data_IF_541911483352
#
_entry.id   IF_541911483352
#
_cell.length_a   1.000
_cell.length_b   1.000
_cell.length_c   1.000
_cell.angle_alpha   90.00
_cell.angle_beta   90.00
_cell.angle_gamma   90.00
#
_symmetry.space_group_name_H-M   'P 1'
#
loop_
_entity.id
_entity.type
_entity.pdbx_description
1 polymer ?
#
# COMPACT_ATOMS: atom_id res chain seq x y z
N UNK A 1 6.77 5.81 2.01
CA UNK A 1 6.62 6.21 3.17
C UNK A 1 6.00 7.03 3.60
N UNK A 2 5.17 6.94 3.52
CA UNK A 2 4.25 8.40 5.09
C UNK A 2 4.26 8.19 6.56
N UNK A 3 5.03 9.26 6.59
CA UNK A 3 5.39 9.27 7.85
C UNK A 3 3.91 10.22 8.81
N UNK A 4 3.17 9.29 9.10
CA UNK A 4 2.43 10.04 10.16
C UNK A 4 3.05 9.24 11.78
N UNK A 5 2.53 9.72 12.77
CA UNK A 5 3.17 9.06 13.60
C UNK A 5 2.15 8.97 14.34
N UNK A 6 1.17 8.02 14.30
CA UNK A 6 -0.11 7.74 14.62
C UNK A 6 0.47 7.20 16.48
N UNK A 7 1.09 8.33 16.77
CA UNK A 7 1.76 7.92 18.17
C UNK A 7 0.47 8.65 18.93
N UNK A 8 -0.71 8.52 19.28
CA UNK A 8 -1.30 8.66 20.15
C UNK A 8 -2.10 10.10 20.29
N UNK A 9 -1.16 11.20 19.34
CA UNK A 9 -2.00 12.39 18.93
C UNK A 9 -1.81 12.90 17.81
N UNK A 10 -2.21 12.98 16.91
CA UNK A 10 -2.11 14.03 15.60
C UNK A 10 -1.59 15.05 15.68
N UNK A 11 -1.74 15.90 16.94
CA UNK A 11 -1.60 17.57 16.92
C UNK A 11 -0.09 17.36 16.99
N UNK A 12 0.61 16.13 17.97
CA UNK A 12 2.05 16.28 18.45
C UNK A 12 2.88 15.83 17.39
N UNK A 13 2.50 15.25 16.41
CA UNK A 13 3.39 15.55 14.86
C UNK A 13 3.55 16.31 14.27
N UNK A 14 2.47 16.65 14.34
CA UNK A 14 2.75 18.56 13.20
C UNK A 14 3.80 19.03 13.91
N UNK A 15 3.73 19.19 15.33
CA UNK A 15 4.42 19.63 16.17
C UNK A 15 6.39 19.18 16.35
N UNK A 16 6.15 18.04 15.91
CA UNK A 16 7.48 17.19 16.37
C UNK A 16 7.90 16.74 14.57
N UNK A 17 7.27 17.30 14.07
CA UNK A 17 7.76 16.90 12.55
C UNK A 17 9.29 18.40 12.00
N UNK A 18 9.95 17.65 12.54
CA UNK A 18 11.42 18.42 12.51
C UNK A 18 12.77 17.66 12.06
N UNK A 19 13.49 18.65 11.39
CA UNK A 19 15.56 18.46 11.10
C UNK A 19 15.77 17.03 11.70
N UNK A 20 15.43 17.23 13.11
CA UNK A 20 15.86 16.70 14.31
C UNK A 20 15.53 15.66 14.52
N UNK A 21 13.78 15.21 14.62
CA UNK A 21 12.69 13.95 14.42
C UNK A 21 13.37 13.47 13.60
N UNK A 22 13.44 14.09 11.78
CA UNK A 22 14.05 13.13 10.39
C UNK A 22 15.32 12.50 10.57
N UNK A 23 16.26 13.46 10.53
CA UNK A 23 17.69 13.15 10.59
C UNK A 23 18.26 13.20 11.70
N UNK A 24 18.07 13.43 13.16
CA UNK A 24 18.96 13.15 14.08
C UNK A 24 19.47 11.92 14.18
N UNK A 25 20.75 11.84 15.33
CA UNK A 25 21.02 10.20 15.38
C UNK A 25 20.00 9.48 15.17
N UNK A 26 18.85 9.22 15.72
CA UNK A 26 17.82 8.37 15.83
C UNK A 26 16.55 8.53 15.15
N UNK A 27 16.82 9.46 14.28
CA UNK A 27 15.81 9.99 13.45
C UNK A 27 15.22 8.99 12.83
N UNK A 28 13.95 9.22 11.60
CA UNK A 28 13.20 8.29 11.48
C UNK A 28 13.64 7.48 9.98
N UNK A 29 14.26 9.02 9.72
CA UNK A 29 15.19 8.66 8.17
C UNK A 29 16.20 7.77 8.21
N UNK A 30 17.28 7.51 9.42
CA UNK A 30 17.99 6.60 9.84
C UNK A 30 17.77 5.72 10.38
N UNK A 31 16.22 5.08 11.12
CA UNK A 31 15.76 4.26 11.71
C UNK A 31 15.12 3.50 10.85
N UNK A 32 14.17 3.99 10.06
CA UNK A 32 13.08 2.73 9.51
C UNK A 32 13.96 1.82 7.99
N UNK A 33 13.44 0.62 7.92
CA UNK A 33 13.24 -0.06 6.61
C UNK A 33 15.08 -0.30 6.23
N UNK A 34 15.96 -0.53 7.17
CA UNK A 34 17.36 -0.49 6.55
C UNK A 34 17.55 -0.96 5.59
N UNK A 35 16.90 -2.38 5.60
CA UNK A 35 17.19 -3.47 4.20
C UNK A 35 17.01 -3.12 3.12
N UNK A 36 15.76 -2.04 2.39
CA UNK A 36 15.08 -1.76 1.39
C UNK A 36 14.37 -0.42 1.33
N UNK A 37 15.37 0.29 2.14
CA UNK A 37 15.11 2.24 2.06
C UNK A 37 15.14 2.71 0.35
N UNK A 38 16.23 1.75 0.12
CA UNK A 38 16.54 2.47 -1.18
C UNK A 38 15.43 2.35 -2.38
N UNK A 39 14.66 1.25 -1.80
CA UNK A 39 13.66 1.49 -3.08
C UNK A 39 11.70 2.31 -2.59
N UNK A 40 12.13 2.84 -1.27
CA UNK A 40 11.17 3.63 -0.90
C UNK A 40 11.08 4.88 -0.92
N UNK A 41 9.98 5.99 -1.50
CA UNK A 41 10.17 7.38 -0.82
C UNK A 41 9.84 7.44 -0.42
N UNK A 42 10.33 8.16 1.06
CA UNK A 42 10.00 9.16 1.94
C UNK A 42 9.54 10.69 2.16
N UNK A 43 7.82 10.46 2.66
CA UNK A 43 6.93 11.24 2.18
C UNK A 43 6.85 11.78 3.61
N UNK A 44 7.09 13.37 3.80
CA UNK A 44 6.70 13.97 5.08
C UNK A 44 4.83 14.48 4.84
N UNK A 45 4.70 14.43 5.85
CA UNK A 45 2.72 14.09 6.31
C UNK A 45 2.58 16.17 6.61
N UNK A 46 1.63 16.27 6.82
CA UNK A 46 1.08 17.46 7.44
C UNK A 46 1.64 18.22 8.50
N UNK A 47 2.27 19.27 8.43
CA UNK A 47 2.75 20.20 9.53
C UNK A 47 4.12 20.30 8.87
N UNK A 48 4.68 19.89 8.03
CA UNK A 48 5.75 20.45 7.29
C UNK A 48 6.44 21.83 6.79
N UNK A 49 4.71 22.79 6.78
CA UNK A 49 4.63 23.90 6.13
C UNK A 49 4.59 24.85 6.64
N UNK A 50 5.10 26.18 6.47
CA UNK A 50 5.09 27.33 6.79
C UNK A 50 3.73 27.81 6.81
N UNK A 51 3.24 27.98 8.20
CA UNK A 51 1.54 28.22 8.61
C UNK A 51 2.07 29.73 8.45
N UNK A 52 0.88 30.42 7.38
CA UNK A 52 0.45 31.78 6.96
C UNK A 52 0.12 32.51 8.51
N UNK A 53 -0.57 32.14 9.34
CA UNK A 53 -1.21 32.08 10.73
C UNK A 53 -0.95 31.34 11.40
N UNK A 54 -0.94 31.32 13.21
CA UNK A 54 -1.09 30.59 14.15
C UNK A 54 -2.22 29.72 14.30
N UNK A 55 -3.44 30.27 14.01
CA UNK A 55 -4.42 29.53 14.14
C UNK A 55 -5.52 29.23 13.09
N UNK A 56 -5.49 28.11 12.01
CA UNK A 56 -6.38 28.08 11.23
C UNK A 56 -7.63 29.08 11.16
N UNK A 57 -8.18 29.38 10.71
CA UNK A 57 -9.50 29.39 9.71
C UNK A 57 -10.69 28.33 9.95
N UNK A 58 -12.00 27.89 10.00
CA UNK A 58 -12.87 27.27 9.98
C UNK A 58 -13.17 27.33 8.18
N UNK A 59 -13.79 26.57 7.54
CA UNK A 59 -14.06 25.28 7.91
C UNK A 59 -12.59 24.46 7.94
N UNK A 60 -11.56 25.09 6.95
CA UNK A 60 -10.33 23.69 6.52
C UNK A 60 -9.57 24.17 6.67
N UNK A 61 -9.11 24.77 7.90
CA UNK A 61 -7.79 25.18 8.75
C UNK A 61 -6.28 26.45 7.60
N UNK A 62 -7.93 27.36 7.40
CA UNK A 62 -6.78 27.77 6.07
C UNK A 62 -6.07 28.86 6.65
N UNK A 63 -4.80 28.87 5.64
CA UNK A 63 -3.73 29.62 7.02
C UNK A 63 -3.13 28.67 7.68
N UNK A 64 -3.06 27.44 7.57
CA UNK A 64 -1.80 26.84 8.71
C UNK A 64 -1.46 25.76 7.49
N UNK A 65 -2.42 25.22 6.44
CA UNK A 65 -1.70 24.12 5.12
C UNK A 65 -2.38 25.44 4.33
N UNK A 66 -0.93 24.61 2.90
CA UNK A 66 -1.29 25.40 1.38
C UNK A 66 -0.01 25.99 1.43
N UNK A 67 1.02 26.35 1.68
CA UNK A 67 2.31 27.52 1.70
C UNK A 67 2.76 26.59 0.60
N UNK A 68 3.25 25.42 1.06
CA UNK A 68 4.08 24.18 0.08
C UNK A 68 5.55 24.93 0.68
N UNK A 69 5.56 25.73 1.35
CA UNK A 69 6.63 26.58 1.85
C UNK A 69 7.49 25.20 2.96
N UNK A 70 8.61 25.05 2.66
CA UNK A 70 9.29 24.18 4.01
C UNK A 70 9.34 24.76 5.30
N UNK A 71 8.88 24.54 6.40
CA UNK A 71 8.70 25.64 7.33
C UNK A 71 10.44 25.95 8.26
N UNK A 72 11.27 27.05 7.99
CA UNK A 72 12.64 27.30 8.65
C UNK A 72 12.62 27.53 9.82
N UNK A 73 11.58 27.38 10.71
CA UNK A 73 11.43 27.29 12.53
C UNK A 73 11.47 25.65 12.32
N UNK A 74 11.47 24.69 12.07
CA UNK A 74 11.17 23.34 11.96
C UNK A 74 12.49 22.70 11.43
N UNK A 75 12.78 23.40 9.73
CA UNK A 75 14.11 22.82 9.18
C UNK A 75 14.89 24.09 9.06
N UNK A 76 15.53 24.46 9.93
CA UNK A 76 16.29 25.86 10.05
C UNK A 76 17.72 25.08 9.25
N UNK A 77 18.09 26.53 8.65
CA UNK A 77 20.04 26.34 7.53
C UNK A 77 19.09 25.61 6.34
N UNK A 78 18.24 25.25 6.29
CA UNK A 78 18.08 24.87 5.13
C UNK A 78 17.56 25.30 3.67
N UNK A 79 17.91 26.79 3.46
CA UNK A 79 18.00 27.95 2.41
C UNK A 79 17.11 29.22 2.48
N UNK A 80 16.85 29.86 1.35
CA UNK A 80 16.80 31.13 1.71
C UNK A 80 14.70 31.09 0.75
N UNK A 81 15.01 30.14 -0.13
CA UNK A 81 13.92 30.28 -1.22
C UNK A 81 13.08 28.97 -1.14
N UNK A 82 12.22 28.78 -1.03
CA UNK A 82 11.28 27.92 -1.17
C UNK A 82 11.63 26.61 -2.15
N UNK A 83 12.70 26.48 -3.19
CA UNK A 83 13.13 25.51 -4.12
C UNK A 83 14.75 25.38 -3.36
N UNK A 84 15.53 25.99 -2.49
CA UNK A 84 16.32 25.58 -1.85
C UNK A 84 16.29 24.57 -0.67
N UNK A 85 15.60 25.07 0.37
CA UNK A 85 14.59 24.56 0.99
C UNK A 85 14.38 22.95 1.05
N UNK A 86 13.26 23.00 -0.14
CA UNK A 86 12.64 21.61 -0.66
C UNK A 86 13.85 20.51 -1.31
N UNK A 87 14.88 21.12 -2.03
CA UNK A 87 16.44 20.19 -2.57
C UNK A 87 17.02 20.52 -0.70
N UNK A 88 17.29 20.81 -0.07
CA UNK A 88 18.17 20.37 0.97
C UNK A 88 17.48 19.41 1.60
N UNK A 89 16.10 19.11 1.88
CA UNK A 89 15.10 18.13 2.69
C UNK A 89 15.29 17.09 1.35
N UNK A 90 15.25 17.42 0.27
CA UNK A 90 15.57 16.26 -0.98
C UNK A 90 16.99 15.34 -0.54
N UNK A 91 17.78 15.99 -0.77
CA UNK A 91 19.41 15.75 -0.44
C UNK A 91 19.32 15.08 0.82
N UNK A 92 18.93 15.64 2.15
CA UNK A 92 19.20 14.95 3.29
C UNK A 92 18.32 13.48 3.30
N UNK A 93 17.23 13.29 2.43
CA UNK A 93 16.34 12.59 2.61
C UNK A 93 17.21 10.93 1.69
N UNK A 94 18.12 11.09 1.16
CA UNK A 94 18.87 10.72 -0.48
C UNK A 94 20.19 10.13 0.24
N UNK A 95 20.68 11.09 0.64
CA UNK A 95 21.89 10.70 1.81
C UNK A 95 22.01 9.68 2.65
N UNK A 96 20.24 9.94 3.77
CA UNK A 96 19.84 9.01 4.50
C UNK A 96 19.64 7.44 4.12
N UNK A 97 19.75 7.25 2.54
CA UNK A 97 19.59 5.82 1.63
C UNK A 97 18.45 5.89 1.32
N UNK A 98 17.32 6.78 1.26
CA UNK A 98 15.99 6.71 0.42
C UNK A 98 15.98 6.98 -0.86
N UNK A 99 15.39 6.37 -1.58
CA UNK A 99 15.05 6.79 -2.83
C UNK A 99 14.47 7.80 -3.51
N UNK A 100 14.53 8.78 -2.79
CA UNK A 100 13.59 9.61 -2.91
C UNK A 100 12.56 10.42 -1.62
N UNK A 101 12.52 11.33 -1.96
CA UNK A 101 11.37 12.44 -1.02
C UNK A 101 10.01 12.80 -1.54
N UNK A 102 9.16 12.73 -0.58
CA UNK A 102 8.31 12.93 -1.07
C UNK A 102 7.33 14.05 -0.40
N UNK A 103 5.96 14.56 -0.43
CA UNK A 103 5.34 15.48 0.20
C UNK A 103 4.33 15.34 0.37
N UNK A 104 3.25 15.58 1.79
CA UNK A 104 1.90 15.31 1.29
C UNK A 104 1.23 16.73 0.68
N UNK A 105 0.13 17.00 0.24
CA UNK A 105 -0.21 18.26 0.00
C UNK A 105 -1.53 18.77 0.30
N UNK A 106 -2.05 19.50 0.77
CA UNK A 106 -3.07 20.07 0.99
C UNK A 106 -4.08 20.80 -0.30
N UNK A 107 -5.14 19.97 -0.39
CA UNK A 107 -5.65 20.57 -1.90
C UNK A 107 -6.27 21.64 -1.88
N UNK A 108 -5.36 22.75 -1.26
CA UNK A 108 -5.86 23.94 -1.28
C UNK A 108 -4.15 25.35 -1.43
N UNK A 109 -4.71 26.08 -1.59
CA UNK A 109 -3.70 27.42 -1.63
C UNK A 109 -3.41 27.72 -0.24
N UNK A 110 -2.60 28.98 -0.14
CA UNK A 110 -2.30 29.87 1.02
C UNK A 110 -3.45 30.88 1.02
N UNK A 111 -3.45 31.36 2.20
CA UNK A 111 -4.55 32.59 2.49
C UNK A 111 -4.09 33.94 1.88
N UNK A 112 -3.49 34.05 1.15
CA UNK A 112 -2.63 35.14 -0.43
C UNK A 112 -3.46 34.38 -1.89
N UNK A 113 -3.15 33.52 -1.52
CA UNK A 113 -4.16 33.43 -3.16
C UNK A 113 -5.22 32.05 -3.11
N UNK A 114 -6.09 32.34 -1.88
CA UNK A 114 -7.49 32.08 -1.89
C UNK A 114 -8.59 32.86 -2.51
N UNK A 115 -9.02 32.11 -3.51
CA UNK A 115 -9.82 33.17 -4.13
C UNK A 115 -11.44 33.05 -4.05
N UNK A 116 -12.45 34.25 -3.49
CA UNK A 116 -12.99 33.88 -2.99
C UNK A 116 -14.34 33.67 -3.99
N UNK A 117 -13.97 33.39 -5.41
CA UNK A 117 -14.94 32.90 -6.39
C UNK A 117 -15.38 31.06 -5.90
N UNK A 118 -14.38 30.61 -4.91
CA UNK A 118 -13.89 29.09 -5.03
C UNK A 118 -12.95 28.35 -5.77
N UNK A 119 -12.30 29.24 -7.02
CA UNK A 119 -11.86 28.18 -7.61
C UNK A 119 -10.45 27.98 -7.27
N UNK A 120 -9.82 27.21 -7.85
CA UNK A 120 -8.21 27.02 -7.49
C UNK A 120 -7.43 28.06 -8.47
N UNK A 121 -6.47 28.50 -8.36
CA UNK A 121 -5.70 29.48 -8.97
C UNK A 121 -4.65 28.33 -9.60
N UNK A 122 -4.44 28.20 -11.10
CA UNK A 122 -3.96 27.39 -11.45
C UNK A 122 -2.08 27.90 -11.83
N UNK A 123 -2.02 29.12 -11.56
CA UNK A 123 -0.19 29.73 -11.53
C UNK A 123 -0.24 29.23 -10.46
N UNK A 124 -0.77 29.60 -9.09
CA UNK A 124 0.17 28.83 -7.70
C UNK A 124 0.68 27.48 -7.94
N UNK A 125 -0.78 26.75 -8.52
CA UNK A 125 -0.24 25.20 -8.48
C UNK A 125 0.84 24.80 -9.60
N UNK A 126 1.08 25.83 -10.83
CA UNK A 126 2.23 25.36 -11.56
C UNK A 126 3.55 25.84 -10.92
N UNK A 127 3.28 27.00 -10.23
CA UNK A 127 4.15 27.57 -9.62
C UNK A 127 5.29 26.27 -8.58
N UNK A 128 4.06 25.35 -8.09
CA UNK A 128 4.10 24.42 -6.88
C UNK A 128 4.62 23.65 -7.58
N UNK A 129 4.24 23.35 -8.46
CA UNK A 129 4.60 21.94 -9.64
C UNK A 129 6.37 21.99 -9.97
N UNK A 130 6.43 23.64 -10.39
CA UNK A 130 8.11 23.89 -10.60
C UNK A 130 9.08 23.42 -9.41
N UNK A 131 8.76 24.58 -8.09
CA UNK A 131 9.72 23.96 -7.31
C UNK A 131 10.06 22.70 -7.02
N UNK A 132 8.78 22.05 -7.05
CA UNK A 132 8.87 20.13 -6.51
C UNK A 132 10.28 19.61 -7.90
N UNK A 133 9.69 19.83 -9.31
CA UNK A 133 10.90 19.33 -10.20
C UNK A 133 12.38 19.91 -9.39
N UNK A 134 12.28 20.90 -9.81
CA UNK A 134 13.74 22.18 -9.24
C UNK A 134 14.34 21.71 -7.99
N UNK A 135 13.34 20.82 -7.34
CA UNK A 135 13.98 20.47 -6.04
C UNK A 135 14.12 18.93 -6.13
N UNK A 136 13.56 18.62 -7.11
CA UNK A 136 13.60 16.81 -7.15
C UNK A 136 12.70 16.20 -6.24
N UNK A 137 11.77 16.41 -5.95
CA UNK A 137 10.60 16.23 -5.25
C UNK A 137 9.84 15.03 -6.04
N UNK A 138 9.59 13.75 -5.73
CA UNK A 138 9.68 12.53 -6.59
C UNK A 138 8.07 12.06 -6.04
N UNK A 139 7.33 12.75 -5.06
CA UNK A 139 6.09 12.24 -4.63
C UNK A 139 5.26 13.41 -3.84
N UNK A 140 4.01 13.37 -4.83
CA UNK A 140 2.86 13.90 -3.79
C UNK A 140 1.94 13.04 -3.10
N UNK A 141 1.17 13.41 -2.41
CA UNK A 141 0.02 12.60 -1.82
C UNK A 141 -0.85 14.26 -1.43
N UNK A 142 -1.26 13.88 -2.57
CA UNK A 142 -2.69 15.08 -2.49
C UNK A 142 -3.76 14.81 -2.16
N UNK A 143 -4.28 14.97 -0.46
CA UNK A 143 -5.22 14.80 0.29
C UNK A 143 -6.18 15.78 0.06
N UNK A 144 -7.15 15.99 1.49
CA UNK A 144 -8.17 17.19 1.84
C UNK A 144 -7.69 18.38 1.87
N UNK A 145 -8.42 19.33 1.79
CA UNK A 145 -8.72 20.65 1.47
C UNK A 145 -9.84 21.35 0.82
N UNK A 146 -9.79 22.93 0.56
CA UNK A 146 -10.78 22.96 -0.42
C UNK A 146 -11.38 22.66 -1.39
N UNK A 147 -10.40 21.90 -2.29
CA UNK A 147 -10.54 21.48 -3.33
C UNK A 147 -9.90 19.81 -3.83
N UNK A 148 -10.38 19.23 -2.48
CA UNK A 148 -10.28 17.66 -2.42
C UNK A 148 -11.35 17.15 -2.98
N UNK A 149 -12.52 17.39 -2.96
CA UNK A 149 -13.45 17.17 -4.27
C UNK A 149 -13.58 17.50 -5.70
N UNK A 150 -13.17 18.24 -5.87
CA UNK A 150 -12.95 18.99 -7.16
C UNK A 150 -12.15 18.33 -8.21
N UNK A 151 -12.82 17.25 -8.87
CA UNK A 151 -12.20 16.56 -10.07
C UNK A 151 -11.91 17.61 -11.15
N UNK A 152 -11.98 18.56 -11.34
CA UNK A 152 -11.42 19.58 -12.42
C UNK A 152 -9.95 19.83 -11.73
N UNK A 153 -9.82 20.13 -10.50
CA UNK A 153 -8.44 20.86 -9.75
C UNK A 153 -7.49 19.25 -9.94
N UNK A 154 -8.14 18.07 -9.40
CA UNK A 154 -7.17 17.31 -9.32
C UNK A 154 -6.74 16.50 -10.86
N UNK A 155 -7.61 16.51 -11.49
CA UNK A 155 -7.21 15.97 -13.01
C UNK A 155 -6.29 17.27 -13.83
N UNK A 156 -7.00 18.68 -13.32
CA UNK A 156 -5.50 19.63 -14.22
C UNK A 156 -3.95 19.01 -12.80
N UNK A 157 -4.19 18.90 -11.90
CA UNK A 157 -2.79 18.72 -10.94
C UNK A 157 -1.94 17.68 -11.84
N UNK A 158 -2.77 16.55 -12.37
CA UNK A 158 -2.10 14.74 -12.50
C UNK A 158 -1.99 15.82 -14.35
N UNK A 159 -2.16 16.46 -14.63
CA UNK A 159 -2.08 16.57 -16.51
C UNK A 159 -0.71 17.65 -16.20
N UNK A 160 -0.69 18.37 -15.29
CA UNK A 160 0.39 19.78 -15.14
C UNK A 160 1.78 19.13 -14.86
N UNK A 161 1.20 17.95 -13.47
CA UNK A 161 2.59 17.32 -13.28
C UNK A 161 3.14 16.52 -14.28
N UNK A 162 2.66 15.81 -15.08
CA UNK A 162 2.86 14.89 -16.48
C UNK A 162 4.00 16.19 -17.15
N UNK A 163 3.47 17.27 -17.52
CA UNK A 163 4.28 18.08 -18.17
C UNK A 163 5.55 18.49 -17.72
N UNK A 164 5.35 19.44 -16.43
CA UNK A 164 6.08 20.41 -15.94
C UNK A 164 6.90 19.28 -15.03
N UNK A 165 7.00 18.26 -14.33
CA UNK A 165 7.38 17.56 -13.35
C UNK A 165 7.29 16.41 -13.63
N UNK A 166 7.84 15.57 -14.88
CA UNK A 166 7.44 14.19 -15.38
C UNK A 166 7.59 13.17 -14.73
N UNK A 167 8.94 13.41 -13.58
CA UNK A 167 9.23 12.31 -12.46
C UNK A 167 8.39 12.38 -11.14
N UNK A 168 7.90 13.79 -10.96
CA UNK A 168 6.84 13.38 -9.94
C UNK A 168 5.47 12.45 -10.23
N UNK A 169 5.55 11.60 -8.84
CA UNK A 169 4.43 10.82 -9.28
C UNK A 169 3.44 11.61 -8.23
N UNK A 170 1.94 12.06 -8.74
CA UNK A 170 0.85 11.94 -7.69
C UNK A 170 -0.22 11.27 -7.49
N UNK A 171 -0.15 11.17 -6.47
CA UNK A 171 -1.07 10.13 -5.61
C UNK A 171 -2.55 11.13 -5.10
N UNK A 172 -3.71 11.08 -5.61
CA UNK A 172 -4.46 11.26 -5.23
C UNK A 172 -5.27 10.83 -4.23
N UNK A 173 -5.75 11.32 -2.91
CA UNK A 173 -6.54 10.66 -1.58
C UNK A 173 -7.97 11.02 -2.24
N UNK A 174 -8.91 10.11 -1.84
CA UNK A 174 -10.30 10.64 -2.03
C UNK A 174 -11.30 10.22 -0.56
N UNK A 175 -10.74 10.77 0.07
CA UNK A 175 -11.25 10.12 1.50
C UNK A 175 -12.71 10.85 1.85
N UNK A 176 -13.10 11.79 0.55
CA UNK A 176 -14.49 12.61 1.33
C UNK A 176 -15.66 11.44 0.83
N UNK A 177 -16.46 11.10 1.87
CA UNK A 177 -18.06 10.59 1.39
C UNK A 177 -18.00 8.97 1.62
N UNK A 178 -18.65 8.29 1.11
CA UNK A 178 -18.64 6.79 1.77
C UNK A 178 -17.94 5.83 1.59
N UNK A 179 -16.71 5.59 1.38
CA UNK A 179 -15.72 5.07 1.42
C UNK A 179 -14.92 5.53 2.99
N UNK A 180 -15.43 6.72 3.50
CA UNK A 180 -15.15 7.06 5.03
C UNK A 180 -16.00 6.25 5.74
N UNK A 181 -15.22 5.24 7.00
CA UNK A 181 -15.47 4.47 7.43
C UNK A 181 -16.03 5.29 8.87
N UNK A 182 -16.32 6.50 9.03
CA UNK A 182 -16.38 7.05 10.03
C UNK A 182 -18.29 6.30 11.01
N UNK A 183 -18.77 5.45 10.39
CA UNK A 183 -19.70 4.74 10.79
C UNK A 183 -20.26 3.14 10.87
N UNK A 184 -18.74 3.19 10.47
CA UNK A 184 -18.11 1.45 10.86
C UNK A 184 -18.72 0.71 10.39
N UNK A 185 -19.61 0.19 9.29
CA UNK A 185 -20.16 -0.97 8.57
C UNK A 185 -20.60 -0.87 7.12
N UNK A 186 -20.47 -1.68 6.64
CA UNK A 186 -20.92 -1.90 4.72
C UNK A 186 -19.82 -1.82 4.25
N UNK A 187 -20.50 -2.19 3.00
CA UNK A 187 -19.86 -2.27 1.74
C UNK A 187 -19.88 -0.50 1.21
N UNK A 188 -18.30 -0.76 0.40
CA UNK A 188 -19.07 0.59 -0.29
C UNK A 188 -19.91 0.95 -1.56
N UNK A 189 -20.70 1.67 -1.17
CA UNK A 189 -22.04 2.77 -2.09
C UNK A 189 -21.20 2.67 -3.76
N UNK A 190 -22.58 1.85 -3.98
CA UNK A 190 -22.19 2.31 -5.72
C UNK A 190 -21.99 3.44 -6.35
N UNK A 191 -22.42 4.55 -5.89
CA UNK A 191 -22.52 6.08 -5.99
C UNK A 191 -21.01 6.56 -5.89
N UNK A 192 -20.37 6.67 -4.55
CA UNK A 192 -19.22 6.76 -4.30
C UNK A 192 -18.33 6.31 -4.92
N UNK A 193 -18.39 4.63 -5.06
CA UNK A 193 -17.10 3.88 -6.36
C UNK A 193 -17.42 4.31 -7.91
N UNK A 194 -18.49 4.90 -7.87
CA UNK A 194 -18.62 5.43 -9.54
C UNK A 194 -17.96 6.81 -9.11
N UNK A 195 -17.81 7.41 -8.25
CA UNK A 195 -16.76 8.99 -7.98
C UNK A 195 -15.44 8.54 -8.01
N UNK A 196 -15.43 7.84 -7.02
CA UNK A 196 -13.92 7.24 -7.10
C UNK A 196 -13.09 6.87 -8.64
N UNK A 197 -13.81 5.87 -9.24
CA UNK A 197 -13.31 5.83 -10.65
C UNK A 197 -13.20 6.94 -11.71
N UNK A 198 -13.75 7.99 -11.06
CA UNK A 198 -13.70 9.35 -11.96
C UNK A 198 -12.05 9.93 -11.78
N UNK A 199 -11.50 9.54 -10.61
CA UNK A 199 -10.71 10.09 -10.20
C UNK A 199 -9.29 9.13 -10.93
N UNK A 200 -9.66 7.77 -10.22
CA UNK A 200 -8.55 6.93 -10.72
C UNK A 200 -8.02 6.70 -11.86
N UNK A 201 -9.19 7.09 -13.22
CA UNK A 201 -8.83 7.79 -14.36
C UNK A 201 -7.35 8.19 -14.93
N UNK A 202 -7.12 9.27 -13.74
CA UNK A 202 -6.27 10.05 -14.82
C UNK A 202 -5.30 10.25 -13.61
N UNK A 203 -5.13 9.31 -12.50
CA UNK A 203 -4.04 9.32 -11.55
C UNK A 203 -3.05 8.82 -12.04
N UNK A 204 -1.75 8.31 -11.34
CA UNK A 204 -0.69 8.10 -11.23
C UNK A 204 -1.10 6.84 -10.49
N UNK A 205 -1.32 6.87 -8.94
CA UNK A 205 -1.55 6.02 -8.34
C UNK A 205 -3.00 6.92 -7.32
N UNK A 206 -4.06 6.12 -7.15
CA UNK A 206 -5.25 5.96 -6.51
C UNK A 206 -5.20 5.89 -5.14
N UNK A 207 -5.50 6.40 -4.26
CA UNK A 207 -6.38 5.74 -3.08
C UNK A 207 -7.51 6.15 -2.27
N UNK A 208 -8.35 4.89 -2.04
CA UNK A 208 -9.43 5.12 -2.54
C UNK A 208 -10.07 6.01 -1.35
N UNK A 209 -9.55 5.83 0.01
CA UNK A 209 -9.70 6.51 1.25
C UNK A 209 -8.40 6.80 2.21
N UNK A 210 -8.54 7.60 2.73
CA UNK A 210 -7.71 8.31 4.27
C UNK A 210 -7.92 7.85 5.07
N UNK A 211 -6.90 7.66 6.09
CA UNK A 211 -7.14 7.29 7.34
C UNK A 211 -8.25 7.46 7.78
N UNK A 212 -8.84 6.33 8.28
CA UNK A 212 -10.25 6.32 8.92
C UNK A 212 -9.70 5.50 10.19
N UNK A 213 -11.03 5.84 11.24
CA UNK A 213 -10.76 5.47 12.56
C UNK A 213 -10.71 3.99 12.39
N UNK A 214 -11.20 3.26 11.69
CA UNK A 214 -11.40 1.93 11.50
C UNK A 214 -11.00 0.93 10.71
N UNK A 215 -9.75 0.89 10.45
CA UNK A 215 -8.23 0.45 9.60
C UNK A 215 -8.38 -1.62 10.51
N UNK A 216 -8.77 -1.69 9.47
CA UNK A 216 -8.78 -3.77 9.17
C UNK A 216 -8.32 -4.29 7.37
N UNK A 217 -7.95 -5.45 8.36
CA UNK A 217 -8.13 -6.09 6.49
C UNK A 217 -8.87 -5.82 5.79
N UNK A 218 -10.62 -6.44 6.45
CA UNK A 218 -11.70 -6.48 5.77
C UNK A 218 -11.95 -5.21 5.15
N UNK A 219 -11.85 -3.96 5.93
CA UNK A 219 -11.86 -2.84 5.57
C UNK A 219 -11.26 -2.64 3.93
N UNK A 220 -9.65 -3.01 4.06
CA UNK A 220 -9.12 -2.39 2.98
C UNK A 220 -9.43 -3.16 1.74
N UNK A 221 -9.73 -4.75 2.11
CA UNK A 221 -9.92 -5.32 1.28
C UNK A 221 -10.86 -5.26 0.37
N UNK A 222 -12.17 -5.24 0.83
CA UNK A 222 -13.50 -4.22 0.51
C UNK A 222 -13.28 -3.21 -0.24
N UNK A 223 -12.90 -2.48 -0.02
CA UNK A 223 -12.56 -1.29 -0.83
C UNK A 223 -11.47 -1.61 -2.52
N UNK A 224 -10.48 -2.11 -1.86
CA UNK A 224 -9.48 -2.13 -3.24
C UNK A 224 -10.32 -2.91 -4.08
N UNK A 225 -11.07 -4.30 -3.71
CA UNK A 225 -11.41 -5.66 -4.21
C UNK A 225 -12.76 -4.91 -5.53
N UNK A 226 -13.32 -3.79 -4.71
CA UNK A 226 -14.73 -3.08 -5.10
C UNK A 226 -14.10 -2.46 -6.64
N UNK A 227 -12.90 -1.70 -5.96
CA UNK A 227 -12.47 -0.46 -6.98
C UNK A 227 -12.01 -1.66 -8.40
N UNK A 228 -11.38 -2.33 -8.30
CA UNK A 228 -10.27 -3.27 -9.01
C UNK A 228 -11.56 -3.99 -9.70
N UNK A 229 -12.48 -4.12 -9.42
CA UNK A 229 -13.75 -4.95 -10.19
C UNK A 229 -14.60 -4.53 -10.90
N UNK A 230 -14.74 -3.41 -10.84
CA UNK A 230 -15.29 -2.07 -11.41
C UNK A 230 -14.10 -1.54 -12.51
N UNK A 231 -13.60 -1.86 -12.56
CA UNK A 231 -12.18 -1.31 -13.13
C UNK A 231 -12.45 -0.59 -14.34
N UNK A 232 -11.69 0.79 -14.31
CA UNK A 232 -11.98 1.41 -15.05
C UNK A 232 -10.36 1.33 -16.32
N UNK A 233 -10.45 2.49 -17.31
CA UNK A 233 -9.19 2.29 -18.52
C UNK A 233 -8.25 3.68 -18.08
N UNK A 234 -7.20 3.67 -17.30
CA UNK A 234 -6.45 4.99 -17.19
C UNK A 234 -6.54 5.44 -18.56
N UNK A 235 -6.55 7.04 -18.18
CA UNK A 235 -6.39 7.81 -19.49
C UNK A 235 -4.90 8.00 -20.14
N UNK A 236 -5.08 8.39 -20.79
CA UNK A 236 -3.10 8.44 -21.61
C UNK A 236 -1.94 9.42 -20.77
N UNK A 237 -1.00 8.44 -20.44
CA UNK A 237 -0.45 8.95 -19.70
C UNK A 237 -0.35 9.01 -18.72
N UNK A 238 -1.38 8.61 -17.82
CA UNK A 238 -1.90 7.71 -16.46
C UNK A 238 -1.05 6.92 -16.25
N UNK A 239 -0.77 6.26 -14.67
CA UNK A 239 0.06 5.31 -14.53
C UNK A 239 -0.76 4.47 -14.00
N UNK A 240 -2.22 4.92 -13.44
CA UNK A 240 -3.24 3.80 -13.19
C UNK A 240 -3.47 2.88 -12.29
N UNK A 241 -2.12 3.39 -11.06
CA UNK A 241 -1.65 1.82 -9.89
C UNK A 241 -2.90 2.44 -8.88
N UNK A 242 -3.36 1.55 -7.83
CA UNK A 242 -4.20 1.68 -7.13
C UNK A 242 -3.19 1.36 -5.72
N UNK A 243 -3.36 2.67 -4.55
CA UNK A 243 -2.66 2.52 -3.34
C UNK A 243 -3.64 1.20 -2.57
N UNK A 244 -2.96 0.57 -1.60
CA UNK A 244 -3.49 -0.52 -0.16
C UNK A 244 -2.14 0.20 0.34
N UNK A 245 -3.17 1.35 1.63
CA UNK A 245 -2.70 1.71 2.68
C UNK A 245 -2.82 0.69 3.89
N UNK A 246 -1.68 0.60 4.24
CA UNK A 246 -0.57 -0.14 5.55
C UNK A 246 -0.72 -1.77 5.36
N UNK A 247 -1.70 -2.31 4.26
CA UNK A 247 -2.04 -3.55 4.15
C UNK A 247 -0.86 -4.34 3.14
N UNK A 248 0.13 -4.38 3.33
CA UNK A 248 1.45 -4.18 2.25
C UNK A 248 1.16 -5.85 1.61
N UNK A 249 0.97 -7.16 2.77
CA UNK A 249 0.76 -7.97 2.03
C UNK A 249 -0.38 -8.30 0.73
N UNK A 250 -1.53 -7.66 1.54
CA UNK A 250 -2.20 -7.68 0.17
C UNK A 250 -2.17 -6.84 -1.12
N UNK A 251 -1.26 -5.91 -0.72
CA UNK A 251 -1.00 -4.74 -2.33
C UNK A 251 0.62 -5.97 -2.82
N UNK A 252 1.26 -6.95 -2.12
CA UNK A 252 2.22 -7.42 -2.53
C UNK A 252 1.11 -8.72 -3.37
N UNK A 253 0.15 -9.44 -3.19
CA UNK A 253 -0.77 -10.28 -3.32
C UNK A 253 -1.75 -9.79 -4.45
N UNK A 254 -2.46 -8.68 -4.54
CA UNK A 254 -2.80 -8.14 -5.79
C UNK A 254 -2.22 -7.28 -6.68
N UNK A 255 -1.10 -6.79 -6.74
CA UNK A 255 -0.06 -6.04 -7.50
C UNK A 255 -0.26 -4.69 -7.56
N UNK A 256 -0.53 -4.15 -6.38
CA UNK A 256 -0.91 -2.81 -6.05
C UNK A 256 0.53 -1.81 -5.29
N UNK A 257 0.56 -1.13 -5.18
CA UNK A 257 1.29 -0.02 -4.39
C UNK A 257 0.98 -0.09 -2.69
N UNK A 258 1.67 0.06 -2.12
CA UNK A 258 1.68 0.12 -0.73
C UNK A 258 2.05 1.30 -0.17
N UNK A 259 1.34 2.21 0.94
CA UNK A 259 1.77 3.35 1.59
C UNK A 259 1.92 2.70 2.99
N UNK A 260 2.97 3.16 3.77
CA UNK A 260 2.37 2.56 5.23
C UNK A 260 3.23 3.93 6.35
N UNK A 261 1.73 4.43 6.47
CA UNK A 261 1.22 5.51 7.34
C UNK A 261 1.46 5.18 8.78
N UNK A 262 0.72 3.62 9.44
CA UNK A 262 1.00 3.26 10.69
C UNK A 262 2.23 2.88 11.51
N UNK A 263 3.37 3.69 11.37
CA UNK A 263 4.29 3.15 12.03
C UNK A 263 4.73 2.45 13.16
N UNK A 264 3.93 2.77 14.37
CA UNK A 264 3.83 2.03 15.57
C UNK A 264 3.47 0.59 15.78
N UNK A 265 2.82 0.35 14.91
CA UNK A 265 2.57 -1.08 13.99
C UNK A 265 3.65 -1.73 13.29
N UNK A 266 4.40 -0.85 12.35
CA UNK A 266 5.23 -1.02 11.35
C UNK A 266 6.79 -1.40 11.81
N UNK A 267 6.88 -0.69 12.88
CA UNK A 267 8.11 -0.82 14.11
C UNK A 267 8.07 -2.56 14.39
N UNK A 268 7.40 -3.10 14.32
CA UNK A 268 6.77 -5.22 14.51
C UNK A 268 6.94 -5.59 13.47
N UNK A 269 6.34 -5.34 12.10
CA UNK A 269 6.28 -5.58 11.04
C UNK A 269 7.25 -5.17 9.88
N UNK A 270 8.21 -4.86 10.20
CA UNK A 270 9.10 -4.38 9.62
C UNK A 270 9.76 -5.06 7.90
N UNK A 271 9.37 -6.37 8.33
CA UNK A 271 9.78 -7.43 7.23
C UNK A 271 8.84 -8.00 6.55
N UNK A 272 7.62 -7.39 6.55
CA UNK A 272 6.45 -7.60 5.72
C UNK A 272 6.41 -6.63 4.46
N UNK A 273 7.05 -5.51 4.70
CA UNK A 273 7.27 -4.51 4.03
C UNK A 273 8.47 -4.57 2.70
N UNK A 274 9.68 -5.49 3.78
CA UNK A 274 10.95 -5.66 3.26
C UNK A 274 10.48 -6.72 2.40
N UNK A 275 9.93 -8.15 2.32
CA UNK A 275 9.24 -8.63 1.60
C UNK A 275 8.49 -8.22 0.85
N UNK A 276 7.75 -7.49 0.80
CA UNK A 276 6.75 -7.20 -0.39
C UNK A 276 7.51 -6.12 -1.16
N UNK A 277 8.81 -5.27 -0.84
CA UNK A 277 9.36 -4.31 -2.05
C UNK A 277 10.18 -5.34 -2.56
N UNK A 278 11.01 -6.62 -1.93
CA UNK A 278 11.81 -7.15 -3.13
C UNK A 278 10.81 -8.37 -3.88
N UNK A 279 9.65 -8.42 -3.54
CA UNK A 279 8.68 -9.61 -5.01
C UNK A 279 8.53 -7.93 -5.88
N UNK A 280 8.08 -7.05 -4.84
CA UNK A 280 8.09 -5.74 -6.34
C UNK A 280 9.34 -5.63 -7.19
N UNK A 281 10.01 -6.00 -6.76
CA UNK A 281 11.27 -5.79 -7.83
C UNK A 281 11.17 -6.86 -8.51
N UNK A 282 10.87 -7.81 -8.60
CA UNK A 282 10.56 -9.43 -9.73
C UNK A 282 9.33 -9.25 -10.50
N UNK A 283 8.24 -8.69 -9.67
CA UNK A 283 6.99 -8.44 -10.37
C UNK A 283 6.32 -6.91 -9.46
N UNK A 284 6.50 -5.87 -10.09
CA UNK A 284 6.09 -4.69 -9.90
C UNK A 284 4.27 -4.29 -9.99
N UNK A 285 4.30 -3.77 -9.04
CA UNK A 285 2.61 -3.22 -8.95
C UNK A 285 2.42 -3.05 -10.58
N UNK A 286 1.03 -3.28 -10.87
CA UNK A 286 0.59 -3.09 -12.74
C UNK A 286 -0.60 -2.33 -12.32
N UNK A 287 -0.90 -1.56 -13.32
CA UNK A 287 -2.29 -0.95 -13.95
C UNK A 287 -3.54 -1.75 -13.61
N UNK A 288 -4.58 -1.07 -13.39
CA UNK A 288 -5.75 -1.25 -12.88
C UNK A 288 -6.44 -1.80 -14.74
N UNK A 289 -6.74 -2.79 -14.96
CA UNK A 289 -6.98 -3.56 -16.35
C UNK A 289 -8.73 -3.73 -15.96
N UNK A 290 -9.57 -3.23 -17.06
CA UNK A 290 -11.12 -3.72 -16.86
C UNK A 290 -11.37 -5.23 -17.00
N UNK A 291 -12.00 -5.70 -16.42
CA UNK A 291 -12.18 -7.50 -16.50
C UNK A 291 -10.84 -8.23 -15.86
N UNK A 292 -9.99 -8.27 -15.52
CA UNK A 292 -9.42 -9.06 -14.74
C UNK A 292 -9.35 -9.18 -13.50
N UNK A 293 -10.20 -8.63 -12.89
CA UNK A 293 -10.05 -8.67 -11.54
C UNK A 293 -11.66 -9.48 -11.70
N UNK A 294 -11.91 -10.68 -10.13
CA UNK A 294 -12.83 -11.60 -10.42
C UNK A 294 -12.86 -11.36 -8.65
N UNK A 295 -14.10 -11.44 -7.56
CA UNK A 295 -14.03 -11.54 -6.63
C UNK A 295 -15.12 -12.93 -6.25
N UNK A 296 -15.35 -13.37 -4.91
CA UNK A 296 -16.01 -14.37 -4.82
C UNK A 296 -17.62 -13.67 -4.48
N UNK A 297 -18.50 -14.77 -4.45
CA UNK A 297 -19.82 -14.18 -3.88
C UNK A 297 -20.11 -14.27 -2.23
N UNK A 298 -18.88 -14.89 -1.68
CA UNK A 298 -19.12 -15.51 -0.12
C UNK A 298 -18.37 -13.78 0.58
N UNK A 299 -19.15 -13.09 1.03
CA UNK A 299 -18.34 -12.56 1.94
C UNK A 299 -18.33 -12.49 2.92
N UNK A 300 -17.14 -12.33 3.75
CA UNK A 300 -16.84 -12.73 5.29
C UNK A 300 -17.06 -11.72 6.13
N UNK A 301 -17.37 -11.54 7.43
CA UNK A 301 -17.37 -10.72 8.19
C UNK A 301 -16.36 -10.72 9.35
N UNK A 302 -15.68 -9.92 9.75
CA UNK A 302 -15.20 -9.61 10.84
C UNK A 302 -15.29 -8.63 12.28
N UNK A 303 -15.62 -9.08 13.27
CA UNK A 303 -16.05 -7.93 14.71
C UNK A 303 -14.85 -8.20 15.60
N UNK A 304 -14.99 -6.91 15.67
CA UNK A 304 -13.46 -6.91 17.30
C UNK A 304 -14.36 -5.73 17.85
N UNK A 305 -13.92 -5.58 18.69
CA UNK A 305 -14.06 -4.93 19.37
C UNK A 305 -12.73 -3.62 20.25
N UNK A 306 -13.07 -2.14 20.06
CA UNK A 306 -11.84 -1.33 20.13
C UNK A 306 -11.33 -1.41 21.65
N UNK A 307 -10.01 -1.26 22.55
CA UNK A 307 -10.09 -0.93 23.58
C UNK A 307 -8.78 0.02 23.69
N UNK A 308 -8.96 1.13 24.59
CA UNK A 308 -8.49 2.15 24.29
C UNK A 308 -8.65 3.25 23.27
N UNK A 309 -8.36 4.84 23.86
CA UNK A 309 -8.35 5.74 22.91
C UNK A 309 -7.39 5.85 21.97
N UNK A 310 -7.42 5.64 21.07
CA UNK A 310 -6.92 6.36 19.86
C UNK A 310 -7.26 6.82 19.00
N UNK A 311 -6.29 7.89 18.20
CA UNK A 311 -7.15 8.57 17.11
C UNK A 311 -7.82 7.82 15.98
N UNK A 312 -7.85 6.48 16.05
CA UNK A 312 -8.73 5.35 14.38
C UNK A 312 -9.33 4.65 15.67
N UNK A 313 -9.59 5.21 17.07
CA UNK A 313 -10.87 3.79 17.21
C UNK A 313 -11.86 4.74 18.10
N UNK A 314 -13.09 4.27 17.57
CA UNK A 314 -14.39 4.64 17.97
C UNK A 314 -14.14 4.88 19.60
N UNK A 315 -15.44 5.35 20.25
CA UNK A 315 -15.34 4.95 21.60
C UNK A 315 -15.12 3.71 22.24
N UNK A 316 -14.31 3.80 23.21
CA UNK A 316 -14.15 2.23 23.99
C UNK A 316 -15.38 1.59 23.83
N UNK A 317 -14.88 0.17 23.68
CA UNK A 317 -15.75 -0.84 23.61
C UNK A 317 -16.99 -0.99 22.28
N UNK A 318 -16.43 -0.25 21.71
CA UNK A 318 -17.61 -0.03 20.63
C UNK A 318 -16.90 -1.27 19.23
N UNK A 319 -18.11 -2.60 19.42
CA UNK A 319 -18.16 -3.26 18.30
C UNK A 319 -18.18 -2.60 16.89
N UNK A 320 -17.21 -3.27 16.00
CA UNK A 320 -17.44 -2.77 14.58
C UNK A 320 -17.45 -4.31 13.92
N UNK A 321 -18.17 -4.37 12.84
CA UNK A 321 -18.21 -5.44 11.98
C UNK A 321 -18.25 -4.79 10.59
N UNK A 322 -17.02 -5.76 10.01
CA UNK A 322 -16.58 -5.04 8.46
C UNK A 322 -16.36 -6.36 7.78
N UNK A 323 -17.14 -6.47 6.45
CA UNK A 323 -17.43 -7.55 5.15
C UNK A 323 -16.64 -7.06 4.46
N UNK A 324 -15.96 -8.11 3.63
CA UNK A 324 -15.05 -8.02 2.39
C UNK A 324 -15.42 -9.29 1.43
N UNK A 325 -15.34 -10.01 0.24
CA UNK A 325 -15.03 -10.59 -0.71
C UNK A 325 -14.11 -11.63 0.24
N UNK A 326 -14.40 -13.17 0.10
CA UNK A 326 -13.64 -14.10 0.86
C UNK A 326 -12.31 -14.54 0.26
N UNK A 327 -12.69 -14.13 -1.45
CA UNK A 327 -11.48 -14.60 -2.23
C UNK A 327 -11.50 -13.39 -3.13
N UNK A 328 -10.30 -12.73 -3.65
CA UNK A 328 -10.05 -11.84 -4.97
C UNK A 328 -9.10 -12.13 -5.49
N UNK A 329 -9.24 -12.58 -6.76
CA UNK A 329 -8.53 -12.95 -7.65
C UNK A 329 -8.29 -11.77 -8.90
N UNK A 330 -6.76 -11.22 -9.53
CA UNK A 330 -6.49 -10.62 -10.32
C UNK A 330 -5.63 -11.19 -11.43
N UNK A 331 -5.54 -10.29 -12.51
CA UNK A 331 -4.72 -10.79 -13.75
C UNK A 331 -5.15 -11.78 -14.43
N UNK A 332 -6.81 -12.38 -14.56
CA UNK A 332 -7.04 -12.97 -15.24
C UNK A 332 -6.84 -14.61 -14.56
N UNK A 333 -6.39 -14.66 -13.23
CA UNK A 333 -6.32 -15.48 -13.05
C UNK A 333 -7.46 -16.45 -11.89
N UNK A 334 -7.95 -17.50 -12.19
CA UNK A 334 -9.27 -17.96 -11.56
C UNK A 334 -9.31 -18.14 -10.29
N UNK A 335 -10.47 -17.68 -9.39
CA UNK A 335 -10.39 -17.39 -8.12
C UNK A 335 -9.57 -18.87 -7.37
N UNK A 336 -9.19 -18.50 -6.38
CA UNK A 336 -8.44 -19.56 -5.48
C UNK A 336 -9.96 -20.69 -5.05
N UNK A 337 -9.33 -21.65 -4.74
CA UNK A 337 -10.63 -22.52 -3.96
C UNK A 337 -9.71 -22.72 -2.75
N UNK A 338 -10.83 -22.27 -1.35
CA UNK A 338 -10.33 -22.37 -0.30
C UNK A 338 -11.29 -23.18 0.38
N UNK A 339 -10.66 -24.63 0.79
CA UNK A 339 -11.26 -25.68 1.98
C UNK A 339 -10.38 -25.74 3.28
N UNK A 340 -11.31 -25.60 4.33
CA UNK A 340 -11.32 -25.46 5.89
C UNK A 340 -12.23 -25.93 6.70
N UNK A 341 -11.69 -26.75 7.44
CA UNK A 341 -13.07 -26.98 8.71
C UNK A 341 -13.74 -26.16 9.65
N UNK A 342 -12.59 -24.88 9.88
CA UNK A 342 -13.23 -23.63 10.53
C UNK A 342 -13.74 -22.68 10.22
N UNK A 343 -13.10 -21.23 10.08
CA UNK A 343 -13.43 -20.23 9.93
C UNK A 343 -12.54 -20.10 8.28
N UNK A 344 -13.34 -19.33 7.45
CA UNK A 344 -12.02 -19.51 6.24
C UNK A 344 -11.50 -17.92 6.49
N UNK A 345 -10.04 -17.78 5.92
CA UNK A 345 -9.35 -16.43 6.05
C UNK A 345 -9.99 -15.97 5.16
N UNK A 346 -9.32 -15.04 4.84
CA UNK A 346 -9.46 -13.90 3.42
C UNK A 346 -8.42 -14.81 2.77
N UNK A 347 -8.39 -14.59 1.05
CA UNK A 347 -7.45 -15.04 0.35
C UNK A 347 -7.40 -14.02 -1.08
N UNK A 348 -6.15 -13.24 -1.54
CA UNK A 348 -6.30 -12.57 -2.23
C UNK A 348 -4.97 -13.39 -3.17
N UNK A 349 -5.32 -13.10 -4.46
CA UNK A 349 -4.20 -13.61 -5.34
C UNK A 349 -3.77 -12.71 -6.88
N UNK A 350 -3.14 -12.75 -7.88
CA UNK A 350 -2.52 -11.79 -8.81
C UNK A 350 -1.88 -12.87 -9.78
N UNK A 351 -1.89 -12.82 -11.20
CA UNK A 351 -1.14 -12.77 -12.21
C UNK A 351 -0.61 -11.92 -12.64
N UNK A 352 0.61 -11.66 -12.24
CA UNK A 352 1.07 -10.37 -12.97
C UNK A 352 2.13 -10.67 -14.35
N UNK A 353 1.69 -9.33 -14.92
CA UNK A 353 2.46 -8.77 -16.36
C UNK A 353 3.34 -9.54 -16.99
N UNK A 354 4.06 -9.85 -16.04
CA UNK A 354 5.50 -10.58 -16.00
C UNK A 354 5.84 -11.78 -16.23
N UNK A 355 4.51 -12.29 -15.86
CA UNK A 355 4.31 -14.04 -15.88
C UNK A 355 4.41 -14.67 -14.71
N UNK A 356 4.61 -13.81 -13.01
CA UNK A 356 4.82 -14.25 -11.65
C UNK A 356 3.17 -14.05 -11.32
N UNK A 357 3.08 -14.95 -10.07
CA UNK A 357 1.94 -15.20 -9.48
C UNK A 357 2.18 -14.71 -8.45
N UNK A 358 1.34 -14.02 -7.28
CA UNK A 358 1.03 -14.23 -5.81
C UNK A 358 -0.04 -14.42 -5.21
N UNK A 359 0.24 -15.04 -4.16
CA UNK A 359 -0.74 -15.58 -3.18
C UNK A 359 -0.98 -14.73 -1.62
N UNK A 360 -2.29 -14.11 -0.92
CA UNK A 360 -1.97 -13.89 0.15
C UNK A 360 -2.98 -14.57 1.16
N UNK A 361 -2.85 -14.84 2.24
CA UNK A 361 -3.74 -16.01 2.69
C UNK A 361 -3.43 -14.69 4.31
N UNK A 362 -5.05 -14.51 4.41
CA UNK A 362 -4.92 -13.03 5.90
C UNK A 362 -6.09 -14.16 6.64
N UNK A 363 -5.46 -13.81 7.99
CA UNK A 363 -6.26 -13.93 9.15
C UNK A 363 -7.82 -13.17 9.36
N UNK A 364 -8.04 -13.54 10.33
CA UNK A 364 -10.12 -13.27 10.45
C UNK A 364 -9.96 -11.89 11.53
N UNK A 365 -9.11 -12.03 12.92
CA UNK A 365 -9.53 -11.38 13.16
C UNK A 365 -8.39 -10.09 13.26
N UNK A 366 -8.17 -8.44 13.33
CA UNK A 366 -7.47 -7.90 13.15
C UNK A 366 -7.35 -6.61 14.56
N UNK A 367 -7.47 -7.35 15.51
CA UNK A 367 -6.78 -6.57 16.57
C UNK A 367 -5.64 -5.27 16.69
N UNK A 368 -5.51 -4.42 16.66
CA UNK A 368 -3.99 -3.63 16.29
C UNK A 368 -3.43 -4.19 15.39
N UNK A 369 -3.75 -4.90 14.06
CA UNK A 369 -3.08 -5.20 13.12
C UNK A 369 -2.41 -6.77 13.19
N UNK A 370 -2.67 -7.24 14.31
CA UNK A 370 -2.26 -8.78 14.23
C UNK A 370 -3.34 -9.52 13.76
N UNK A 371 -3.59 -9.77 12.73
CA UNK A 371 -4.49 -10.86 12.07
C UNK A 371 -4.21 -12.17 13.02
N UNK A 372 -5.19 -13.35 13.69
CA UNK A 372 -5.34 -14.38 13.94
C UNK A 372 -5.06 -15.19 12.70
N UNK A 373 -3.03 -16.08 13.13
CA UNK A 373 -3.31 -16.73 12.02
C UNK A 373 -3.89 -18.27 12.35
N UNK A 374 -4.70 -18.63 13.22
CA UNK A 374 -5.61 -20.03 13.39
C UNK A 374 -5.97 -20.19 11.87
N UNK A 375 -7.00 -19.38 11.55
CA UNK A 375 -7.80 -19.98 10.34
C UNK A 375 -6.66 -20.33 9.04
N UNK A 376 -6.06 -19.45 9.14
CA UNK A 376 -5.19 -19.38 7.81
C UNK A 376 -3.95 -21.34 7.96
N UNK A 377 -3.70 -21.68 9.41
CA UNK A 377 -2.99 -22.67 9.63
C UNK A 377 -4.05 -23.83 9.29
N UNK A 378 -5.34 -23.21 9.16
CA UNK A 378 -6.30 -24.53 9.25
C UNK A 378 -6.83 -24.74 7.67
N UNK A 379 -6.52 -23.78 6.82
CA UNK A 379 -6.82 -23.65 5.37
C UNK A 379 -6.26 -24.06 4.69
N UNK A 380 -6.70 -25.17 3.97
CA UNK A 380 -5.80 -25.50 2.59
C UNK A 380 -6.04 -24.57 1.34
N UNK A 381 -5.11 -24.23 0.58
CA UNK A 381 -5.55 -23.52 -0.93
C UNK A 381 -5.09 -24.06 -1.98
N UNK A 382 -5.47 -23.86 -3.10
CA UNK A 382 -5.70 -24.39 -3.94
C UNK A 382 -5.56 -23.25 -5.45
N UNK A 383 -4.90 -22.85 -6.18
CA UNK A 383 -4.18 -22.25 -7.43
C UNK A 383 -4.40 -23.20 -8.39
N UNK A 384 -5.49 -22.46 -9.46
CA UNK A 384 -4.94 -23.30 -10.95
C UNK A 384 -4.35 -22.39 -11.80
N UNK A 385 -3.11 -22.70 -12.02
CA UNK A 385 -2.63 -22.19 -13.05
C UNK A 385 -2.20 -22.45 -14.68
N UNK A 386 -2.40 -21.92 -15.90
CA UNK A 386 -2.48 -21.78 -17.38
C UNK A 386 -1.28 -21.98 -17.71
N UNK A 387 -0.13 -21.54 -17.06
CA UNK A 387 1.17 -21.90 -17.28
C UNK A 387 1.98 -22.02 -16.01
N UNK A 388 2.90 -22.17 -16.59
CA UNK A 388 4.47 -22.46 -15.25
C UNK A 388 4.62 -20.79 -14.80
N UNK A 389 4.67 -20.23 -13.49
CA UNK A 389 4.34 -19.01 -13.30
C UNK A 389 6.63 -18.83 -13.39
N UNK A 390 6.67 -17.64 -14.01
CA UNK A 390 8.25 -17.32 -13.56
C UNK A 390 8.55 -17.67 -12.45
N UNK A 391 7.87 -17.49 -11.34
CA UNK A 391 8.20 -17.44 -10.00
C UNK A 391 6.52 -17.31 -9.26
N UNK A 392 6.57 -17.41 -7.88
CA UNK A 392 5.33 -17.51 -6.90
C UNK A 392 5.67 -16.87 -5.68
N UNK A 393 5.06 -16.02 -5.34
CA UNK A 393 5.41 -15.16 -3.99
C UNK A 393 3.70 -15.64 -2.93
N UNK A 394 4.26 -16.21 -1.96
CA UNK A 394 3.06 -16.67 -0.58
C UNK A 394 3.26 -15.87 0.47
N UNK A 395 2.44 -15.12 0.82
CA UNK A 395 2.21 -13.83 1.77
C UNK A 395 1.20 -14.13 2.87
N UNK A 396 1.94 -14.79 4.19
CA UNK A 396 1.00 -14.97 5.32
C UNK A 396 1.01 -16.71 5.33
N UNK A 397 0.34 -17.38 6.00
CA UNK A 397 -0.02 -18.64 6.43
C UNK A 397 -0.82 -19.40 6.29
N UNK A 398 -0.62 -20.47 5.56
CA UNK A 398 -1.67 -21.57 5.05
C UNK A 398 -1.22 -22.84 5.52
N UNK A 399 -2.37 -24.04 6.08
CA UNK A 399 -2.51 -25.49 5.91
C UNK A 399 -1.84 -26.09 4.93
N UNK A 400 -1.75 -26.04 3.78
CA UNK A 400 -1.54 -26.61 2.68
C UNK A 400 -1.71 -25.51 1.28
N UNK A 401 -0.47 -25.38 0.62
CA UNK A 401 -1.14 -25.13 -0.82
C UNK A 401 -0.67 -25.76 -1.95
N UNK A 402 -1.38 -26.07 -2.93
CA UNK A 402 -2.08 -27.35 -3.70
C UNK A 402 -1.83 -26.17 -5.31
N UNK A 403 -0.93 -26.35 -6.21
CA UNK A 403 -0.70 -25.90 -7.89
C UNK A 403 -1.50 -26.93 -8.56
N UNK A 404 -2.30 -26.60 -9.09
CA UNK A 404 -2.45 -27.37 -10.38
C UNK A 404 -2.10 -26.67 -11.64
N UNK A 405 -1.01 -27.61 -11.96
CA UNK A 405 -0.18 -27.06 -12.93
C UNK A 405 -0.48 -27.61 -13.95
N UNK A 406 -0.36 -26.69 -15.28
CA UNK A 406 -0.60 -26.97 -16.56
C UNK A 406 -0.02 -28.11 -17.67
N UNK A 407 -0.33 -29.44 -18.17
CA UNK A 407 0.37 -30.39 -18.88
C UNK A 407 0.13 -31.71 -18.07
N UNK A 408 0.66 -32.40 -19.14
CA UNK A 408 0.78 -34.34 -18.23
C UNK A 408 2.16 -34.40 -17.09
N UNK A 409 2.19 -35.19 -16.75
CA UNK A 409 3.07 -35.43 -15.69
C UNK A 409 4.66 -35.16 -15.84
N UNK A 410 5.26 -34.08 -16.28
CA UNK A 410 6.59 -33.86 -16.14
C UNK A 410 7.21 -33.53 -14.63
N UNK A 411 8.06 -34.13 -15.08
CA UNK A 411 9.21 -34.22 -13.51
C UNK A 411 9.30 -32.58 -13.19
N UNK A 412 9.13 -32.16 -11.78
CA UNK A 412 9.62 -30.82 -11.78
C UNK A 412 10.32 -30.59 -10.43
N UNK A 413 11.54 -29.51 -10.20
CA UNK A 413 11.81 -29.61 -9.17
C UNK A 413 11.70 -28.16 -8.56
N UNK A 414 11.03 -28.13 -7.36
CA UNK A 414 10.55 -26.99 -6.54
C UNK A 414 11.47 -26.36 -5.83
N UNK A 415 11.60 -24.73 -5.85
CA UNK A 415 12.60 -24.26 -5.10
C UNK A 415 12.04 -23.17 -4.18
N UNK A 416 12.69 -23.24 -2.80
CA UNK A 416 12.00 -22.00 -2.09
C UNK A 416 13.21 -21.02 -1.19
N UNK A 417 12.97 -19.75 -0.53
CA UNK A 417 13.48 -19.00 -0.40
C UNK A 417 12.78 -18.45 0.46
N UNK A 418 13.19 -17.55 1.86
CA UNK A 418 12.15 -16.32 2.47
C UNK A 418 12.83 -15.55 1.20
N UNK A 419 11.53 -14.96 1.19
CA UNK A 419 11.67 -12.96 0.38
C UNK A 419 12.82 -12.35 0.57
N UNK A 420 13.20 -12.43 1.97
CA UNK A 420 14.06 -11.36 2.30
C UNK A 420 15.66 -11.87 2.58
N UNK A 421 15.83 -13.54 2.08
CA UNK A 421 17.03 -14.24 2.35
C UNK A 421 17.85 -13.46 0.61
N UNK A 422 18.70 -13.23 1.11
CA UNK A 422 20.34 -13.03 0.12
C UNK A 422 20.75 -14.17 -0.30
N UNK A 423 20.67 -15.66 0.23
CA UNK A 423 20.99 -17.15 -0.16
C UNK A 423 20.16 -17.12 -1.27
N UNK A 424 20.54 -18.19 -2.81
CA UNK A 424 19.54 -19.01 -3.63
C UNK A 424 18.78 -19.39 -2.45
N UNK A 425 17.89 -19.99 -3.91
CA UNK A 425 16.73 -20.76 -3.24
C UNK A 425 16.87 -21.85 -3.43
N UNK A 426 16.78 -22.42 -1.90
CA UNK A 426 16.93 -24.09 -1.52
C UNK A 426 15.87 -25.43 -2.30
N UNK A 427 16.50 -25.98 -2.78
CA UNK A 427 15.54 -27.68 -3.53
C UNK A 427 15.07 -28.13 -2.57
N UNK A 428 13.85 -27.52 -2.94
CA UNK A 428 12.69 -28.79 -1.72
C UNK A 428 12.08 -29.56 -2.37
N UNK A 429 12.17 -29.67 -3.66
CA UNK A 429 11.50 -30.93 -4.21
C UNK A 429 11.38 -32.64 -3.84
N UNK A 430 11.76 -32.91 -2.36
CA UNK A 430 11.95 -33.95 -1.85
C UNK A 430 10.71 -34.19 -0.64
N UNK A 431 10.29 -32.42 -0.20
CA UNK A 431 9.58 -32.39 1.19
C UNK A 431 8.62 -31.67 0.28
N UNK A 432 7.73 -32.26 -0.89
CA UNK A 432 6.96 -31.64 -2.15
C UNK A 432 5.84 -33.13 -2.31
N UNK A 433 4.54 -33.26 -2.41
CA UNK A 433 3.73 -34.05 -3.22
C UNK A 433 3.46 -33.60 -4.70
N UNK A 434 3.37 -34.47 -5.34
CA UNK A 434 2.93 -34.28 -6.79
C UNK A 434 2.41 -35.10 -6.92
N UNK A 435 1.08 -35.14 -7.47
CA UNK A 435 0.00 -36.52 -7.47
C UNK A 435 -0.97 -35.76 -8.51
N UNK A 436 -1.53 -36.16 -9.63
CA UNK A 436 -2.72 -35.92 -10.52
C UNK A 436 -2.62 -34.42 -11.22
N UNK A 437 -1.27 -34.49 -11.65
CA UNK A 437 -1.08 -33.01 -12.47
C UNK A 437 -1.22 -31.91 -10.81
N UNK A 438 -1.28 -32.09 -9.92
CA UNK A 438 -1.17 -31.25 -8.76
C UNK A 438 -0.03 -31.05 -7.83
N UNK A 439 1.03 -30.15 -7.63
CA UNK A 439 1.77 -29.82 -6.62
C UNK A 439 1.21 -29.42 -5.21
N UNK A 440 1.40 -30.41 -4.16
CA UNK A 440 1.08 -30.12 -2.82
C UNK A 440 2.31 -29.96 -1.80
N UNK A 441 2.45 -28.21 -1.54
CA UNK A 441 3.22 -27.69 -0.46
C UNK A 441 2.60 -27.84 0.99
N UNK A 442 3.25 -28.58 1.95
CA UNK A 442 2.92 -28.01 3.57
C UNK A 442 3.34 -26.92 3.79
N UNK A 443 2.19 -26.06 4.49
CA UNK A 443 1.98 -25.07 5.17
C UNK A 443 3.25 -25.04 6.44
N UNK A 444 3.31 -25.89 7.01
CA UNK A 444 4.55 -25.57 8.20
C UNK A 444 5.60 -25.54 7.53
N UNK A 445 5.77 -26.51 6.36
CA UNK A 445 7.57 -26.09 5.60
C UNK A 445 7.49 -24.70 4.98
N UNK A 446 6.27 -24.09 4.37
CA UNK A 446 6.04 -22.84 3.84
C UNK A 446 6.53 -22.07 4.86
N UNK A 447 5.75 -21.56 5.70
CA UNK A 447 6.22 -20.60 7.44
C UNK A 447 7.54 -20.77 7.83
N UNK A 448 8.25 -22.17 8.13
CA UNK A 448 9.22 -21.88 8.22
C UNK A 448 10.75 -21.78 7.21
N UNK A 449 10.02 -22.05 6.15
CA UNK A 449 10.61 -21.31 4.83
C UNK A 449 11.11 -19.56 4.93
N UNK A 450 9.90 -19.06 5.19
CA UNK A 450 9.18 -17.81 4.76
C UNK A 450 9.83 -16.87 5.92
N UNK A 451 10.35 -17.31 7.42
CA UNK A 451 10.41 -17.12 7.96
C UNK A 451 12.27 -17.10 8.27
N UNK A 452 12.74 -17.62 7.52
CA UNK A 452 14.50 -18.58 7.78
C UNK A 452 14.86 -17.04 7.78
N UNK A 453 14.81 -15.84 7.34
CA UNK A 453 15.70 -14.78 7.61
C UNK A 453 14.65 -13.86 8.03
N UNK A 454 14.09 -13.49 8.97
CA UNK A 454 13.30 -12.71 9.97
C UNK A 454 14.34 -11.85 10.80
N UNK A 455 13.79 -10.46 11.38
CA UNK A 455 14.86 -10.09 12.12
C UNK A 455 14.63 -10.10 13.22
N UNK A 456 15.34 -10.31 14.36
CA UNK A 456 15.27 -10.13 15.48
C UNK A 456 13.91 -9.40 16.43
N UNK A 457 13.15 -9.59 17.05
CA UNK A 457 11.90 -9.11 17.40
C UNK A 457 10.62 -8.68 16.17
N UNK A 458 11.22 -8.89 15.17
CA UNK A 458 9.83 -8.69 14.48
C UNK A 458 8.35 -10.04 14.38
N UNK A 459 7.82 -9.00 14.21
CA UNK A 459 6.23 -9.75 14.32
C UNK A 459 5.63 -10.42 13.08
N UNK A 460 6.16 -10.18 11.77
CA UNK A 460 5.90 -10.26 10.65
C UNK A 460 5.82 -11.99 10.17
N UNK A 461 4.09 -11.78 9.61
CA UNK A 461 4.45 -13.22 8.91
C UNK A 461 5.07 -13.27 8.06
N UNK A 462 5.37 -14.88 7.39
CA UNK A 462 6.33 -15.58 6.25
C UNK A 462 6.17 -14.88 4.78
N UNK A 463 7.03 -14.98 4.45
CA UNK A 463 6.94 -14.60 2.66
C UNK A 463 7.88 -15.51 2.23
N UNK A 464 7.42 -15.87 1.24
CA UNK A 464 7.70 -17.12 0.61
C UNK A 464 8.25 -17.18 -0.74
N UNK A 465 9.59 -17.04 -1.68
CA UNK A 465 9.08 -16.92 -3.11
C UNK A 465 9.60 -18.74 -3.69
N UNK A 466 8.95 -18.87 -4.15
CA UNK A 466 8.86 -20.15 -4.77
C UNK A 466 8.96 -20.34 -6.70
N UNK A 467 9.93 -21.14 -6.59
CA UNK A 467 10.44 -21.37 -8.13
C UNK A 467 10.06 -23.22 -8.52
N UNK A 468 8.97 -22.96 -9.66
CA UNK A 468 9.33 -24.51 -10.13
C UNK A 468 9.57 -24.42 -11.70
N UNK A 469 10.17 -25.81 -11.71
CA UNK A 469 11.61 -26.26 -12.78
C UNK A 469 10.94 -27.17 -13.26
N UNK A 470 10.64 -27.09 -14.62
CA UNK A 470 10.43 -28.29 -15.71
C UNK A 470 11.52 -28.88 -15.93
N UNK A 471 11.81 -30.14 -15.61
CA UNK A 471 13.03 -31.17 -15.96
C UNK A 471 12.84 -31.53 -17.32
N UNK A 472 13.54 -30.69 -18.25
CA UNK A 472 13.68 -31.46 -19.68
C UNK A 472 13.94 -33.04 -19.48
N UNK A 473 12.91 -33.87 -20.10
CA UNK A 473 13.43 -35.06 -20.29
C UNK A 473 14.38 -35.24 -21.31
N UNK A 474 16.01 -35.91 -20.55
CA UNK A 474 16.32 -36.47 -21.79
C UNK A 474 15.78 -37.49 -22.56
N UNK A 475 16.18 -36.78 -23.52
CA UNK A 475 15.71 -37.56 -25.13
C UNK A 475 16.87 -38.56 -24.92
N UNK A 476 16.28 -39.60 -24.89
CA UNK A 476 16.90 -40.85 -25.10
C UNK A 476 17.11 -41.37 -26.13
#
# INVERSE_FOLDING_TARGET
MHKTAFAQDTYSIRDNLTHEALFGQHGWCHTLYPRVRGDLIFTICDGWELPDTQQGHAPLNVGLFGSQVLDPGKFPGYGNTPVERLKTYVDNVKAAGWKGAGLWICAQEDAAHHRADGRFDPAYWIERLQWSRDAGIAYWEVDWGRHCADLGFRRFLSLMAREIAPALVVEHIVGCGGLNDEAGAGRVSPAHLHECMRYARFADVFRSYDVTRQLSLPTTLDRVSELLLHAFTPEEGARGLVCCEDEVYLAGALGLTAMVMRHAAAYTTLDEVARVLRWQRLAPAFPVKAGDTQISMELLADEWSFHGDTWFTPADGKTVSQYAPAVTARGGLPLPDVKTDGLPPFVAAAKYPCGAVALGVFGRTCEGRLADPGPCRAAQITLKLDALPRAIAVFGETGALRLVLPGDAARFRVYAADLLSDEPPTDITARTVFEEGTLTLDGALLAQIGLSSASPGDTSRPGVLLSIVQEKGEEL
#
